data_IF_224338357734
#
_entry.id   IF_224338357734
#
_cell.length_a   1.000
_cell.length_b   1.000
_cell.length_c   1.000
_cell.angle_alpha   90.00
_cell.angle_beta   90.00
_cell.angle_gamma   90.00
#
_symmetry.space_group_name_H-M   'P 1'
#
loop_
_entity.id
_entity.type
_entity.pdbx_description
1 polymer ?
#
# COMPACT_ATOMS: atom_id res chain seq x y z
N UNK A 1 -4.45 9.77 10.42
CA UNK A 1 -5.07 8.24 9.64
C UNK A 1 -3.75 8.42 8.56
N UNK A 2 -3.52 9.37 7.73
CA UNK A 2 -3.32 9.40 6.09
C UNK A 2 -1.80 9.63 6.31
N UNK A 3 -1.38 10.69 7.37
CA UNK A 3 -0.28 10.85 7.71
C UNK A 3 0.49 9.49 7.97
N UNK A 4 0.30 8.86 8.83
CA UNK A 4 0.46 7.30 9.82
C UNK A 4 0.54 6.14 8.14
N UNK A 5 -0.16 6.71 7.27
CA UNK A 5 0.02 5.91 5.24
C UNK A 5 1.15 6.16 5.32
N UNK A 6 1.90 7.39 5.34
CA UNK A 6 2.98 7.68 4.46
C UNK A 6 3.98 7.72 5.43
N UNK A 7 3.92 8.02 6.79
CA UNK A 7 5.15 7.33 7.76
C UNK A 7 5.70 5.73 7.84
N UNK A 8 4.37 4.93 6.97
CA UNK A 8 4.72 3.59 6.62
C UNK A 8 4.84 2.90 5.21
N UNK A 9 4.90 4.27 4.97
CA UNK A 9 5.78 3.66 3.42
C UNK A 9 6.61 3.85 3.24
N UNK A 10 7.94 3.03 2.94
CA UNK A 10 9.34 3.00 2.91
C UNK A 10 9.99 4.37 1.25
N UNK A 11 9.25 3.95 0.53
CA UNK A 11 9.21 5.10 -0.84
C UNK A 11 9.15 6.33 0.03
N UNK A 12 8.42 6.82 0.89
CA UNK A 12 8.07 8.34 1.18
C UNK A 12 6.99 8.81 0.42
N UNK A 13 5.82 8.18 -0.03
CA UNK A 13 4.98 8.95 -1.10
C UNK A 13 3.71 8.20 -1.15
N UNK A 14 2.69 8.86 -1.20
CA UNK A 14 1.34 7.73 -1.61
C UNK A 14 1.47 7.43 -2.92
N UNK A 15 0.76 6.01 -2.99
CA UNK A 15 0.75 5.53 -3.98
C UNK A 15 -0.39 6.57 -5.32
N UNK A 16 0.20 6.54 -6.74
CA UNK A 16 -0.96 7.25 -7.77
C UNK A 16 -1.40 5.83 -8.39
N UNK A 17 -2.80 6.11 -9.04
CA UNK A 17 -3.26 5.09 -10.05
C UNK A 17 -2.46 4.31 -10.89
N UNK A 18 -1.67 5.66 -11.43
CA UNK A 18 -0.84 4.88 -12.35
C UNK A 18 0.35 4.13 -11.92
N UNK A 19 0.76 3.96 -10.98
CA UNK A 19 1.93 2.80 -9.94
C UNK A 19 1.06 1.63 -9.75
N UNK A 20 -0.39 1.17 -10.31
CA UNK A 20 -1.11 0.29 -10.44
C UNK A 20 -1.55 0.10 -11.90
N UNK A 21 -0.96 0.73 -12.18
CA UNK A 21 -1.83 0.74 -14.08
C UNK A 21 -0.53 0.54 -14.40
N UNK A 22 0.97 0.63 -14.37
CA UNK A 22 2.19 0.38 -15.08
C UNK A 22 2.35 -1.09 -14.63
N UNK A 23 2.18 -1.29 -13.27
CA UNK A 23 2.19 -2.93 -13.01
C UNK A 23 1.56 -3.67 -13.60
N UNK A 24 -0.13 -3.41 -13.65
CA UNK A 24 -0.78 -4.36 -14.74
C UNK A 24 -0.59 -4.79 -16.15
N UNK A 25 0.20 -3.51 -16.73
CA UNK A 25 0.77 -3.47 -18.26
C UNK A 25 1.90 -4.46 -18.03
N UNK A 26 2.70 -4.37 -17.22
CA UNK A 26 3.80 -5.09 -16.95
C UNK A 26 3.31 -7.04 -17.42
N UNK A 27 2.76 -6.98 -15.94
CA UNK A 27 2.28 -8.71 -15.93
C UNK A 27 1.56 -9.07 -16.88
N UNK A 28 0.84 -8.25 -17.75
CA UNK A 28 -0.17 -8.46 -18.94
C UNK A 28 1.13 -8.69 -20.01
N UNK A 29 2.12 -8.17 -20.21
CA UNK A 29 2.98 -8.14 -20.77
C UNK A 29 4.31 -9.37 -21.47
N UNK A 30 4.37 -9.79 -22.31
CA UNK A 30 5.41 -10.81 -22.89
C UNK A 30 6.73 -10.80 -21.87
N UNK A 31 6.75 -9.86 -21.47
CA UNK A 31 7.70 -9.32 -20.19
C UNK A 31 7.75 -10.71 -19.33
N UNK A 32 6.37 -10.93 -18.47
CA UNK A 32 5.96 -11.43 -17.40
C UNK A 32 5.34 -13.05 -17.93
N UNK A 33 5.92 -13.72 -18.86
CA UNK A 33 5.66 -14.73 -19.64
C UNK A 33 5.79 -16.19 -18.71
N UNK A 34 6.68 -15.52 -17.52
CA UNK A 34 7.11 -16.86 -16.59
C UNK A 34 6.50 -16.77 -15.49
N UNK A 35 5.54 -15.55 -15.41
CA UNK A 35 5.41 -15.37 -13.80
C UNK A 35 3.60 -15.89 -13.77
N UNK A 36 3.11 -16.53 -12.71
CA UNK A 36 2.02 -17.25 -12.09
C UNK A 36 1.94 -17.16 -10.70
N UNK A 37 0.74 -17.05 -10.37
CA UNK A 37 0.96 -17.64 -9.03
C UNK A 37 0.88 -17.06 -7.95
N UNK A 38 1.28 -15.85 -8.28
CA UNK A 38 1.99 -15.20 -7.35
C UNK A 38 1.20 -13.60 -6.62
N UNK A 39 1.73 -13.00 -5.96
CA UNK A 39 0.62 -12.16 -4.88
C UNK A 39 1.65 -10.87 -5.12
N UNK A 40 1.42 -10.12 -5.61
CA UNK A 40 2.43 -9.13 -5.54
C UNK A 40 1.90 -7.62 -4.75
N UNK A 41 2.65 -7.12 -4.03
CA UNK A 41 2.75 -5.56 -3.25
C UNK A 41 3.02 -4.77 -3.44
N UNK A 42 1.95 -3.76 -4.50
CA UNK A 42 1.77 -2.49 -4.67
C UNK A 42 1.87 -2.01 -4.01
N UNK A 43 2.00 -1.49 -3.05
CA UNK A 43 2.01 -0.69 -1.87
C UNK A 43 2.89 0.34 -1.07
N UNK A 44 4.05 0.79 -2.11
CA UNK A 44 5.32 1.32 -1.71
C UNK A 44 6.28 0.24 -0.28
N UNK A 45 6.33 -0.48 -0.19
CA UNK A 45 6.52 -0.74 0.42
C UNK A 45 5.75 -1.52 2.59
N UNK A 46 4.94 -0.69 2.72
CA UNK A 46 3.99 -0.29 3.75
C UNK A 46 3.47 -1.76 4.02
N UNK A 47 3.75 -2.74 3.64
CA UNK A 47 3.45 -4.63 4.78
C UNK A 47 4.80 -4.31 5.44
N UNK A 48 5.66 -3.69 5.08
CA UNK A 48 7.28 -3.83 5.44
C UNK A 48 7.32 -2.92 6.70
N UNK A 49 6.29 -2.31 7.52
CA UNK A 49 6.15 -1.46 8.60
C UNK A 49 5.11 -2.01 9.10
N UNK A 50 4.29 -1.47 10.27
CA UNK A 50 3.57 -1.63 11.04
C UNK A 50 2.18 -1.12 10.45
N UNK A 51 0.45 -1.38 10.52
CA UNK A 51 -0.47 -1.19 10.47
C UNK A 51 -0.48 0.01 10.61
N UNK A 52 -1.30 1.11 10.30
CA UNK A 52 -1.51 2.26 11.19
C UNK A 52 -2.68 2.01 12.67
N UNK A 53 -2.79 2.99 13.80
CA UNK A 53 -3.51 2.69 14.36
C UNK A 53 -4.88 2.55 14.09
N UNK A 54 -5.67 2.07 13.68
CA UNK A 54 -7.11 2.43 13.15
C UNK A 54 -7.92 2.95 14.62
N UNK A 55 -8.07 1.43 15.23
CA UNK A 55 -8.51 1.69 16.43
C UNK A 55 -8.32 2.95 17.31
N UNK A 56 -7.18 3.27 17.93
CA UNK A 56 -7.26 4.48 18.86
C UNK A 56 -7.54 5.29 17.67
N UNK A 57 -7.44 5.88 16.60
CA UNK A 57 -8.48 6.72 16.39
C UNK A 57 -9.59 6.81 15.88
N UNK A 58 -10.11 5.39 15.91
CA UNK A 58 -11.92 5.64 16.33
C UNK A 58 -12.25 5.76 17.80
N UNK A 59 -11.39 4.98 18.40
CA UNK A 59 -11.63 5.51 20.02
C UNK A 59 -11.43 7.11 20.86
N UNK A 60 -10.66 7.69 19.59
CA UNK A 60 -10.45 9.00 19.25
C UNK A 60 -11.92 10.10 19.09
N UNK A 61 -12.03 9.67 18.19
CA UNK A 61 -13.65 9.36 17.23
C UNK A 61 -15.13 9.78 18.57
N UNK A 62 -14.84 8.89 19.12
CA UNK A 62 -15.73 8.07 19.91
C UNK A 62 -15.83 8.48 21.55
N UNK A 63 -15.22 9.63 21.59
CA UNK A 63 -15.63 10.76 22.48
C UNK A 63 -14.84 9.59 23.57
N UNK A 64 -14.04 8.63 23.52
CA UNK A 64 -13.90 8.21 25.03
C UNK A 64 -12.02 9.18 25.17
N UNK A 65 -11.75 9.96 26.14
CA UNK A 65 -10.71 10.12 26.58
C UNK A 65 -11.18 10.07 27.99
#
# INVERSE_FOLDING_TARGET
MVEEYLENTPLGRAGAPQDVADAVVFLCSPKASWLTGEVLDLNGGAHLRRYPDVLSHVMKLAGQQ
#
